data_IF_660121385503
#
_entry.id   IF_660121385503
#
_cell.length_a   1.000
_cell.length_b   1.000
_cell.length_c   1.000
_cell.angle_alpha   90.00
_cell.angle_beta   90.00
_cell.angle_gamma   90.00
#
_symmetry.space_group_name_H-M   'P 1'
#
loop_
_entity.id
_entity.type
_entity.pdbx_description
1 polymer ?
#
# COMPACT_ATOMS: atom_id res chain seq x y z
N UNK A 1 -11.01 15.00 12.85
CA UNK A 1 -12.11 13.44 12.90
C UNK A 1 -11.17 12.83 13.48
N UNK A 2 -12.10 12.69 15.03
CA UNK A 2 -11.07 11.48 16.03
C UNK A 2 -11.80 10.32 15.87
N UNK A 3 -10.63 9.11 15.47
CA UNK A 3 -11.08 8.21 15.58
C UNK A 3 -11.03 7.84 16.88
N UNK A 4 -12.58 6.65 17.29
CA UNK A 4 -12.53 6.10 18.32
C UNK A 4 -11.84 4.95 18.66
N UNK A 5 -11.07 5.46 19.81
CA UNK A 5 -9.83 4.34 19.86
C UNK A 5 -11.03 2.94 20.43
N UNK A 6 -11.48 1.81 19.27
CA UNK A 6 -11.51 0.55 19.18
C UNK A 6 -10.74 -0.49 19.56
N UNK A 7 -11.13 -1.48 20.22
CA UNK A 7 -9.84 -2.74 20.15
C UNK A 7 -9.19 -3.04 19.00
N UNK A 8 -7.86 -2.69 19.10
CA UNK A 8 -7.24 -3.12 18.23
C UNK A 8 -6.36 -4.06 18.50
N UNK A 9 -6.25 -5.18 18.16
CA UNK A 9 -5.66 -6.79 18.16
C UNK A 9 -4.86 -6.90 17.21
N UNK A 10 -3.46 -6.75 17.09
CA UNK A 10 -2.61 -7.28 16.17
C UNK A 10 -2.02 -8.48 16.66
N UNK A 11 -1.70 -9.28 15.27
CA UNK A 11 -1.44 -10.90 15.08
C UNK A 11 -0.36 -11.04 14.20
N UNK A 12 0.89 -11.90 14.44
CA UNK A 12 1.61 -12.27 13.29
C UNK A 12 1.09 -13.48 13.04
N UNK A 13 0.96 -13.80 11.74
CA UNK A 13 0.71 -14.88 10.74
C UNK A 13 1.59 -15.52 10.27
N UNK A 14 3.17 -14.98 10.52
CA UNK A 14 3.92 -16.23 10.18
C UNK A 14 4.74 -15.44 8.52
N UNK A 15 5.54 -16.56 7.95
CA UNK A 15 5.81 -16.32 6.97
C UNK A 15 5.22 -16.95 5.52
N UNK A 16 5.23 -16.83 4.14
CA UNK A 16 4.16 -17.07 3.10
C UNK A 16 5.31 -16.79 2.30
N UNK A 17 5.11 -18.11 0.65
CA UNK A 17 5.61 -17.71 -0.33
C UNK A 17 4.55 -17.18 -1.04
N UNK A 18 4.47 -16.23 -1.88
CA UNK A 18 3.57 -15.27 -2.63
C UNK A 18 4.40 -14.90 -4.08
N UNK A 19 4.04 -15.62 -5.05
CA UNK A 19 4.73 -15.18 -6.38
C UNK A 19 6.15 -15.63 -6.51
N UNK A 20 6.14 -16.27 -5.41
CA UNK A 20 7.66 -16.87 -5.55
C UNK A 20 8.67 -16.10 -4.53
N UNK A 21 7.90 -15.17 -3.94
CA UNK A 21 8.63 -14.56 -2.87
C UNK A 21 8.49 -14.19 -1.41
N UNK A 22 9.20 -14.36 -0.12
CA UNK A 22 8.91 -14.85 0.90
C UNK A 22 8.20 -13.35 1.31
N UNK A 23 7.19 -13.40 2.37
CA UNK A 23 6.63 -12.08 2.71
C UNK A 23 6.22 -12.78 3.68
N UNK A 24 5.88 -11.90 5.07
CA UNK A 24 5.87 -11.62 6.24
C UNK A 24 4.10 -10.99 6.40
N UNK A 25 3.44 -11.87 7.23
CA UNK A 25 1.82 -11.46 7.48
C UNK A 25 1.65 -11.05 8.76
N UNK A 26 0.79 -10.21 8.82
CA UNK A 26 0.18 -9.36 9.90
C UNK A 26 -0.89 -9.50 9.91
N UNK A 27 -2.25 -9.53 11.29
CA UNK A 27 -3.15 -9.12 11.17
C UNK A 27 -3.62 -8.40 11.81
N UNK A 28 -4.28 -7.02 11.55
CA UNK A 28 -4.68 -5.85 12.85
C UNK A 28 -6.51 -6.64 12.84
N UNK A 29 -6.77 -7.16 13.74
CA UNK A 29 -8.29 -6.59 13.77
C UNK A 29 -8.88 -5.54 14.74
N UNK A 30 -9.37 -4.32 14.00
CA UNK A 30 -10.72 -3.45 15.20
C UNK A 30 -11.67 -3.53 15.22
N UNK A 31 -12.07 -3.56 16.33
CA UNK A 31 -13.25 -3.99 17.37
C UNK A 31 -13.97 -2.51 17.29
N UNK A 32 -15.43 -2.42 16.76
CA UNK A 32 -16.24 -1.48 17.07
C UNK A 32 -17.24 -2.49 17.95
N UNK A 33 -17.24 -1.80 19.56
CA UNK A 33 -18.30 -2.49 20.23
C UNK A 33 -20.05 -2.22 19.82
N UNK A 34 -20.24 -3.33 20.29
CA UNK A 34 -22.26 -2.66 20.36
C UNK A 34 -22.53 -1.37 21.08
N UNK A 35 -23.56 -0.54 20.18
CA UNK A 35 -24.11 0.58 20.50
C UNK A 35 -23.04 1.65 19.75
N UNK A 36 -22.11 1.59 19.94
CA UNK A 36 -21.34 2.76 19.87
C UNK A 36 -21.16 3.58 18.13
N UNK A 37 -22.08 2.86 17.66
CA UNK A 37 -22.63 3.78 15.95
C UNK A 37 -23.68 3.41 15.72
N UNK A 38 -24.66 3.22 16.46
CA UNK A 38 -25.62 2.17 16.52
C UNK A 38 -26.08 0.65 16.16
N UNK A 39 -24.97 0.01 15.91
CA UNK A 39 -25.16 -1.16 15.44
C UNK A 39 -25.88 -2.14 16.75
N UNK A 40 -26.29 -3.26 16.78
CA UNK A 40 -26.74 -4.14 17.66
C UNK A 40 -25.73 -5.37 18.23
N UNK A 41 -24.02 -5.09 17.38
CA UNK A 41 -23.63 -6.47 17.75
C UNK A 41 -22.12 -5.50 17.53
N UNK A 42 -21.26 -6.06 17.83
CA UNK A 42 -19.69 -5.92 17.57
C UNK A 42 -19.29 -5.94 16.07
N UNK A 43 -18.66 -4.57 15.96
CA UNK A 43 -18.41 -4.99 14.79
C UNK A 43 -16.66 -5.28 14.45
N UNK A 44 -16.28 -6.47 14.15
CA UNK A 44 -14.93 -6.46 13.37
C UNK A 44 -14.24 -6.14 11.85
N UNK A 45 -13.44 -5.43 11.68
CA UNK A 45 -12.64 -4.99 10.52
C UNK A 45 -11.44 -5.41 10.76
N UNK A 46 -10.80 -6.43 9.55
CA UNK A 46 -10.06 -6.93 9.52
C UNK A 46 -8.78 -6.86 8.15
N UNK A 47 -7.46 -6.34 8.70
CA UNK A 47 -7.03 -6.09 7.87
C UNK A 47 -5.64 -7.50 8.26
N UNK A 48 -5.36 -7.68 6.93
CA UNK A 48 -4.46 -8.45 6.30
C UNK A 48 -3.49 -7.98 5.43
N UNK A 49 -1.85 -7.95 6.03
CA UNK A 49 -0.88 -7.24 5.41
C UNK A 49 0.12 -8.52 5.37
N UNK A 50 0.66 -8.39 4.34
CA UNK A 50 1.87 -9.27 3.82
C UNK A 50 3.19 -8.66 2.75
N UNK A 51 3.99 -8.17 3.65
CA UNK A 51 4.94 -7.71 3.28
C UNK A 51 6.53 -8.22 3.04
N UNK A 52 6.65 -8.48 1.61
CA UNK A 52 8.02 -9.26 1.31
C UNK A 52 9.35 -7.98 1.80
N UNK A 53 9.91 -8.30 2.54
CA UNK A 53 11.31 -8.11 2.62
C UNK A 53 12.48 -7.55 1.68
N UNK A 54 12.47 -8.81 0.97
CA UNK A 54 13.35 -8.66 -0.62
C UNK A 54 13.15 -7.89 -1.34
N UNK A 55 11.84 -7.43 -1.36
CA UNK A 55 11.07 -6.47 -2.38
C UNK A 55 11.13 -5.26 -1.81
N UNK A 56 10.95 -5.12 -0.66
CA UNK A 56 11.02 -3.74 0.51
C UNK A 56 9.37 -3.05 0.28
N UNK A 57 8.18 -3.91 -0.11
CA UNK A 57 7.25 -3.71 -0.64
C UNK A 57 5.75 -4.87 -0.03
N UNK A 58 5.16 -4.22 -0.10
CA UNK A 58 3.58 -4.96 0.70
C UNK A 58 2.82 -6.04 -1.09
N UNK A 59 3.15 -7.36 -0.82
CA UNK A 59 2.34 -7.88 -1.59
C UNK A 59 1.24 -8.62 -1.84
N UNK A 60 0.72 -8.46 -0.49
CA UNK A 60 -0.51 -9.05 -0.73
C UNK A 60 -1.51 -8.10 0.60
N UNK A 61 -2.51 -7.16 0.47
CA UNK A 61 -3.37 -6.84 1.15
C UNK A 61 -5.16 -7.44 1.24
N UNK A 62 -5.35 -8.35 2.36
CA UNK A 62 -7.23 -8.39 2.54
C UNK A 62 -7.37 -7.55 3.64
N UNK A 63 -8.76 -6.55 3.45
CA UNK A 63 -9.41 -5.80 4.18
C UNK A 63 -10.90 -6.32 3.90
N UNK A 64 -11.21 -6.68 5.35
CA UNK A 64 -13.03 -7.30 5.58
C UNK A 64 -13.42 -6.11 6.11
N UNK A 65 -14.62 -5.63 5.91
CA UNK A 65 -15.51 -4.55 7.10
C UNK A 65 -16.96 -5.02 6.76
N UNK A 66 -17.33 -5.65 7.49
CA UNK A 66 -18.81 -5.91 7.28
C UNK A 66 -19.83 -4.95 6.78
N UNK A 67 -19.85 -2.97 7.54
CA UNK A 67 -19.83 -2.05 6.57
C UNK A 67 -19.89 -1.79 5.22
N UNK A 68 -18.59 -1.98 4.89
CA UNK A 68 -18.13 -1.87 3.62
C UNK A 68 -17.55 -2.68 2.44
N UNK A 69 -17.72 -3.89 3.08
CA UNK A 69 -17.25 -5.15 2.04
C UNK A 69 -15.82 -5.61 2.19
N UNK A 70 -15.86 -6.48 0.70
CA UNK A 70 -14.54 -6.87 1.12
C UNK A 70 -13.09 -6.18 0.13
N UNK A 71 -12.29 -5.95 0.62
CA UNK A 71 -10.94 -5.63 -0.59
C UNK A 71 -9.86 -6.35 -0.65
N UNK A 72 -9.46 -6.36 -2.03
CA UNK A 72 -8.04 -7.68 -1.74
C UNK A 72 -7.35 -7.27 -2.60
N UNK A 73 -6.11 -6.78 -2.43
CA UNK A 73 -4.66 -6.20 -3.35
C UNK A 73 -3.66 -7.46 -3.43
N UNK A 74 -3.52 -8.11 -4.76
CA UNK A 74 -2.69 -8.95 -4.48
C UNK A 74 -1.79 -8.70 -5.60
N UNK A 75 -0.02 -8.77 -5.72
CA UNK A 75 0.72 -8.86 -7.50
C UNK A 75 0.37 -10.17 -7.27
N UNK A 76 0.20 -9.66 -9.06
CA UNK A 76 0.70 -11.63 -9.53
C UNK A 76 1.74 -11.11 -10.66
N UNK A 77 2.27 -12.45 -11.10
CA UNK A 77 3.36 -12.64 -12.14
C UNK A 77 4.75 -11.32 -12.06
N UNK A 78 5.54 -11.64 -10.50
CA UNK A 78 6.02 -10.93 -10.20
C UNK A 78 7.36 -11.14 -10.95
N UNK A 79 8.40 -10.62 -11.48
CA UNK A 79 9.34 -10.54 -12.79
C UNK A 79 10.16 -9.53 -11.84
N UNK A 80 11.41 -9.98 -11.42
CA UNK A 80 12.25 -8.95 -11.01
C UNK A 80 13.32 -8.55 -11.58
N UNK A 81 13.41 -9.24 -13.09
CA UNK A 81 14.51 -8.79 -14.42
C UNK A 81 13.94 -7.18 -14.42
N UNK A 82 15.28 -6.41 -14.96
CA UNK A 82 15.00 -4.87 -15.45
C UNK A 82 13.90 -4.91 -16.56
N UNK A 83 13.06 -4.17 -16.68
CA UNK A 83 12.07 -3.96 -17.76
C UNK A 83 12.87 -3.23 -18.91
N UNK A 84 12.82 -3.60 -20.47
CA UNK A 84 12.91 -2.93 -21.47
C UNK A 84 13.00 -1.94 -21.16
N UNK A 85 14.36 -1.30 -22.36
CA UNK A 85 14.40 0.31 -22.02
C UNK A 85 13.40 0.95 -22.71
N UNK A 86 13.20 0.41 -24.00
CA UNK A 86 12.28 1.22 -25.08
C UNK A 86 10.80 1.72 -24.10
N UNK A 87 10.41 0.65 -23.19
CA UNK A 87 9.30 1.49 -22.18
C UNK A 87 9.01 2.84 -21.50
N UNK A 88 10.56 3.32 -21.50
CA UNK A 88 10.93 4.36 -21.11
C UNK A 88 11.53 5.05 -22.04
N UNK A 89 11.37 4.84 -23.10
CA UNK A 89 11.36 6.13 -24.17
C UNK A 89 10.49 6.72 -24.71
N UNK A 90 10.24 8.32 -25.32
CA UNK A 90 9.55 8.87 -25.69
C UNK A 90 8.21 7.82 -26.78
N UNK A 91 7.26 7.71 -26.65
CA UNK A 91 6.55 7.47 -28.17
C UNK A 91 6.69 8.29 -29.01
N UNK A 92 6.46 7.98 -30.69
CA UNK A 92 6.73 8.58 -31.92
C UNK A 92 5.01 9.63 -31.61
N UNK A 93 5.33 10.70 -31.88
CA UNK A 93 4.52 11.49 -32.31
C UNK A 93 4.20 12.32 -30.55
N UNK A 94 4.82 12.15 -29.55
CA UNK A 94 4.55 12.98 -28.16
C UNK A 94 5.47 13.70 -28.28
N UNK A 95 4.23 15.46 -28.47
CA UNK A 95 4.73 16.35 -28.41
C UNK A 95 5.15 17.01 -26.95
N UNK A 96 6.54 17.03 -26.72
CA UNK A 96 7.50 17.85 -25.52
C UNK A 96 7.16 18.85 -25.12
N UNK A 97 6.21 19.39 -24.37
CA UNK A 97 6.54 21.10 -24.16
C UNK A 97 7.52 21.31 -23.12
N UNK A 98 8.03 22.36 -23.26
CA UNK A 98 9.04 22.86 -22.29
C UNK A 98 8.17 23.44 -20.87
N UNK A 99 8.84 23.25 -19.89
CA UNK A 99 8.31 23.52 -18.74
C UNK A 99 8.50 25.03 -18.77
N UNK A 100 7.80 25.45 -17.32
CA UNK A 100 7.93 27.11 -17.43
C UNK A 100 9.79 27.23 -16.91
N UNK A 101 10.13 28.15 -17.47
CA UNK A 101 11.61 28.41 -17.15
C UNK A 101 11.77 29.15 -15.72
N UNK A 102 12.07 28.45 -15.53
CA UNK A 102 12.45 29.22 -13.54
C UNK A 102 13.75 29.94 -13.79
N UNK A 103 13.57 31.27 -13.17
CA UNK A 103 14.84 32.26 -13.29
C UNK A 103 16.42 31.64 -12.86
N UNK A 104 17.18 32.31 -13.32
CA UNK A 104 18.21 31.30 -12.82
C UNK A 104 18.86 31.98 -11.57
N UNK A 105 19.14 30.54 -10.99
CA UNK A 105 19.20 31.10 -9.30
C UNK A 105 20.82 31.35 -9.75
N UNK A 106 21.44 32.57 -9.35
CA UNK A 106 23.11 33.05 -9.12
C UNK A 106 23.32 32.83 -8.24
N UNK A 107 23.84 31.50 -7.51
CA UNK A 107 24.57 30.92 -6.56
C UNK A 107 25.77 31.69 -6.61
N UNK A 108 25.87 32.99 -5.80
CA UNK A 108 27.28 33.37 -5.41
C UNK A 108 27.96 32.72 -4.44
N UNK A 109 29.04 32.03 -4.73
CA UNK A 109 29.87 30.92 -3.67
C UNK A 109 30.97 31.65 -2.63
N UNK A 110 30.01 32.14 -1.27
CA UNK A 110 30.59 33.12 -0.57
C UNK A 110 31.94 32.15 -0.16
N UNK A 111 32.98 32.93 -0.66
CA UNK A 111 34.42 32.14 0.03
C UNK A 111 34.37 32.70 1.88
#
# INVERSE_FOLDING_TARGET
MVASSGDVKEEQLGNMSIEGVQAQGTRVTTTIPAGEIGNDRPIQIVDERWYSPDLQMTVMTKHSDPRTGETNFRLSNINRSGPPAYLFEIPPGYAVKPGPQLPAVRVERRE
#
